data_IF_204604284234
#
_entry.id   IF_204604284234
#
_cell.length_a   1.000
_cell.length_b   1.000
_cell.length_c   1.000
_cell.angle_alpha   90.00
_cell.angle_beta   90.00
_cell.angle_gamma   90.00
#
_symmetry.space_group_name_H-M   'P 1'
#
loop_
_entity.id
_entity.type
_entity.pdbx_description
1 polymer ?
#
# COMPACT_ATOMS: atom_id res chain seq x y z
N UNK A 1 -16.37 -9.59 -9.61
CA UNK A 1 -15.33 -9.97 -10.67
C UNK A 1 -15.50 -8.95 -11.82
N UNK A 2 -16.66 -7.95 -12.35
CA UNK A 2 -16.41 -7.14 -13.49
C UNK A 2 -15.50 -5.84 -12.45
N UNK A 3 -15.81 -5.66 -11.62
CA UNK A 3 -14.91 -4.17 -10.95
C UNK A 3 -13.36 -4.74 -11.16
N UNK A 4 -13.04 -6.06 -10.85
CA UNK A 4 -11.30 -6.19 -11.35
C UNK A 4 -11.21 -5.98 -12.69
N UNK A 5 -12.07 -6.38 -13.62
CA UNK A 5 -11.22 -6.73 -14.89
C UNK A 5 -11.59 -4.75 -15.34
N UNK A 6 -12.51 -4.07 -14.90
CA UNK A 6 -11.94 -2.59 -15.52
C UNK A 6 -10.89 -1.94 -14.88
N UNK A 7 -10.22 -2.38 -13.44
CA UNK A 7 -9.07 -2.22 -12.77
C UNK A 7 -8.30 -2.15 -13.53
N UNK A 8 -8.07 -3.88 -14.07
CA UNK A 8 -6.90 -4.17 -15.07
C UNK A 8 -6.88 -3.70 -16.12
N UNK A 9 -8.10 -3.43 -16.71
CA UNK A 9 -8.02 -2.63 -18.06
C UNK A 9 -7.20 -1.37 -17.65
N UNK A 10 -7.38 0.16 -16.97
CA UNK A 10 -7.30 0.57 -16.82
C UNK A 10 -6.09 1.16 -16.34
N UNK A 11 -5.52 -0.22 -15.77
CA UNK A 11 -3.78 -0.10 -15.03
C UNK A 11 -2.96 -0.65 -16.56
N UNK A 12 -3.48 -1.03 -17.48
CA UNK A 12 -2.78 -1.98 -18.34
C UNK A 12 -1.65 -1.07 -18.58
N UNK A 13 -1.28 0.50 -18.42
CA UNK A 13 -0.10 0.79 -19.33
C UNK A 13 0.61 1.43 -18.37
N UNK A 14 -0.12 1.52 -16.74
CA UNK A 14 0.53 1.66 -15.82
C UNK A 14 1.71 1.17 -14.93
N UNK A 15 2.93 1.66 -14.46
CA UNK A 15 3.84 0.61 -13.39
C UNK A 15 3.64 1.36 -12.31
N UNK A 16 2.86 0.70 -10.83
CA UNK A 16 3.10 1.25 -9.81
C UNK A 16 3.93 0.93 -8.59
N UNK A 17 4.43 -0.27 -9.11
CA UNK A 17 5.85 -0.76 -8.88
C UNK A 17 6.75 0.53 -7.55
N UNK A 18 7.32 1.07 -8.82
CA UNK A 18 8.38 2.09 -8.54
C UNK A 18 7.94 3.34 -7.71
N UNK A 19 6.94 3.93 -7.86
CA UNK A 19 6.08 4.65 -6.94
C UNK A 19 6.03 3.74 -5.48
N UNK A 20 5.29 2.68 -5.68
CA UNK A 20 4.83 2.11 -4.55
C UNK A 20 6.26 1.76 -3.43
N UNK A 21 7.41 1.41 -4.07
CA UNK A 21 8.40 1.48 -3.63
C UNK A 21 9.55 2.13 -3.06
N UNK A 22 9.60 3.26 -3.36
CA UNK A 22 10.16 4.34 -3.33
C UNK A 22 9.66 6.09 -3.71
N UNK A 23 8.21 6.28 -3.65
CA UNK A 23 7.78 7.78 -3.67
C UNK A 23 6.80 7.77 -2.88
N UNK A 24 6.30 7.17 -2.27
CA UNK A 24 5.10 6.68 -1.40
C UNK A 24 5.73 7.06 0.20
N UNK A 25 5.25 7.97 1.37
CA UNK A 25 5.49 7.03 2.16
C UNK A 25 4.89 5.89 2.93
N UNK A 26 5.50 5.11 2.83
CA UNK A 26 4.94 3.46 3.33
C UNK A 26 3.86 3.97 4.80
N UNK A 27 4.52 4.95 5.55
CA UNK A 27 3.46 5.51 7.13
C UNK A 27 2.11 5.51 6.74
N UNK A 28 1.87 6.14 5.57
CA UNK A 28 0.27 6.75 5.05
C UNK A 28 -0.69 5.49 4.77
N UNK A 29 0.79 4.40 3.87
CA UNK A 29 -0.41 3.72 3.91
C UNK A 29 -0.39 2.59 5.22
N UNK A 30 0.30 2.71 5.67
CA UNK A 30 0.21 1.30 7.17
C UNK A 30 -0.91 2.48 8.33
N UNK A 31 -0.65 3.83 8.48
CA UNK A 31 -1.79 4.06 9.04
C UNK A 31 -3.06 4.48 8.15
N UNK A 32 -3.51 4.33 6.93
CA UNK A 32 -4.89 4.05 6.65
C UNK A 32 -5.17 3.04 6.69
N UNK A 33 -4.72 1.43 6.35
CA UNK A 33 -5.09 -0.06 7.14
C UNK A 33 -5.43 -0.18 8.01
N UNK A 34 -4.38 0.19 9.22
CA UNK A 34 -4.84 0.54 10.50
C UNK A 34 -6.11 0.83 11.07
N UNK A 35 -6.40 2.05 10.31
CA UNK A 35 -7.81 3.01 10.17
C UNK A 35 -8.95 2.29 9.92
N UNK A 36 -8.66 0.99 8.52
CA UNK A 36 -9.72 0.70 7.99
C UNK A 36 -9.92 -1.13 8.36
N UNK A 37 -8.55 -1.42 9.16
CA UNK A 37 -8.98 -2.48 9.20
C UNK A 37 -8.44 -3.71 8.21
N UNK A 38 -7.57 -2.85 7.27
CA UNK A 38 -7.48 -3.77 6.10
C UNK A 38 -6.22 -4.59 6.36
N UNK A 39 -6.21 -5.72 6.18
CA UNK A 39 -4.83 -6.70 5.92
C UNK A 39 -3.40 -5.84 5.40
N UNK A 40 -2.66 -5.76 6.11
CA UNK A 40 -1.22 -5.15 5.04
C UNK A 40 -0.65 -5.73 4.17
N UNK A 41 -0.56 -7.29 4.30
CA UNK A 41 -0.14 -7.91 3.51
C UNK A 41 -0.97 -8.14 2.11
N UNK A 42 -2.11 -8.05 1.82
CA UNK A 42 -3.12 -7.71 0.92
C UNK A 42 -2.43 -6.24 -0.16
N UNK A 43 -1.14 -5.47 0.50
CA UNK A 43 -0.79 -3.73 0.26
C UNK A 43 0.63 -4.19 -0.59
N UNK A 44 1.24 -4.70 0.74
CA UNK A 44 2.98 -5.02 0.95
C UNK A 44 2.72 -6.42 0.81
N UNK A 45 3.83 -7.03 -0.42
CA UNK A 45 4.30 -8.25 -0.22
C UNK A 45 5.31 -8.84 0.99
N UNK A 46 5.76 -9.72 1.10
CA UNK A 46 6.72 -10.35 2.57
C UNK A 46 8.18 -9.36 2.06
N UNK A 47 9.07 -8.53 1.11
CA UNK A 47 9.58 -8.10 0.79
C UNK A 47 9.34 -6.68 1.31
N UNK A 48 8.61 -6.02 1.04
CA UNK A 48 8.07 -4.95 1.36
C UNK A 48 7.89 -4.71 2.89
N UNK A 49 7.20 -5.28 3.29
CA UNK A 49 7.27 -5.64 4.70
C UNK A 49 8.28 -5.85 5.52
N UNK A 50 9.27 -6.37 5.13
CA UNK A 50 10.53 -6.27 5.32
C UNK A 50 11.59 -4.83 5.60
N UNK A 51 10.89 -4.05 4.36
CA UNK A 51 11.59 -3.08 3.80
C UNK A 51 11.54 -1.78 4.60
N UNK A 52 10.21 -1.93 5.23
CA UNK A 52 9.25 -1.10 5.90
C UNK A 52 8.54 -1.30 7.22
N UNK A 53 9.54 -2.23 7.91
CA UNK A 53 9.52 -2.70 9.52
C UNK A 53 9.31 -1.25 10.20
N UNK A 54 9.95 -0.24 9.67
CA UNK A 54 10.26 0.91 10.37
C UNK A 54 8.52 1.95 10.46
N UNK A 55 7.86 1.35 9.76
CA UNK A 55 6.59 2.34 9.52
C UNK A 55 5.52 1.60 9.77
N UNK A 56 5.87 0.50 10.78
CA UNK A 56 4.51 -0.44 11.18
C UNK A 56 4.02 -0.11 12.48
N UNK A 57 4.83 0.61 13.33
CA UNK A 57 4.87 1.10 14.30
C UNK A 57 3.79 2.67 14.53
N UNK A 58 3.32 2.74 13.10
CA UNK A 58 2.91 4.25 13.32
C UNK A 58 1.05 4.25 13.51
N UNK A 59 0.61 5.45 14.20
CA UNK A 59 -0.63 5.71 14.63
C UNK A 59 -1.76 5.57 13.84
N UNK A 60 -3.04 5.15 13.96
CA UNK A 60 -4.10 5.15 12.55
C UNK A 60 -3.92 6.96 12.06
N UNK A 61 -4.12 7.76 13.25
CA UNK A 61 -4.10 8.94 12.67
C UNK A 61 -3.09 10.17 12.17
N UNK A 62 -1.90 9.09 11.78
CA UNK A 62 -0.71 9.46 11.14
C UNK A 62 -0.88 10.70 9.75
N UNK A 63 -0.68 11.61 10.09
CA UNK A 63 -0.76 12.60 8.84
C UNK A 63 0.61 13.35 7.90
N UNK A 64 1.16 12.72 6.86
CA UNK A 64 2.16 13.88 6.27
C UNK A 64 2.10 15.01 6.39
#
# INVERSE_FOLDING_TARGET
MEMNKKIKEDLKAVALGTSKVNYFDSRITVAWCKRHEVPIEKIFNKSLLRKFVWAMDIDSEFRF
#
